data_IF_536356581816
#
_entry.id   IF_536356581816
#
_cell.length_a   1.000
_cell.length_b   1.000
_cell.length_c   1.000
_cell.angle_alpha   90.00
_cell.angle_beta   90.00
_cell.angle_gamma   90.00
#
_symmetry.space_group_name_H-M   'P 1'
#
loop_
_entity.id
_entity.type
_entity.pdbx_description
1 polymer ?
#
# COMPACT_ATOMS: atom_id res chain seq x y z
N UNK A 1 13.74 -7.46 4.80
CA UNK A 1 13.32 -7.98 3.11
C UNK A 1 13.99 -6.43 2.61
N UNK A 2 14.16 -6.08 1.72
CA UNK A 2 14.43 -4.31 1.23
C UNK A 2 13.36 -3.83 0.86
N UNK A 3 13.79 -2.37 1.14
CA UNK A 3 12.56 -1.78 1.33
C UNK A 3 12.15 -0.84 -0.42
N UNK A 4 11.09 -1.16 -0.88
CA UNK A 4 11.00 -0.50 -2.31
C UNK A 4 10.43 0.46 -2.39
N UNK A 5 9.38 1.06 -0.87
CA UNK A 5 9.62 2.53 -0.72
C UNK A 5 8.37 2.75 0.69
N UNK A 6 8.34 3.93 0.96
CA UNK A 6 7.51 4.29 1.85
C UNK A 6 6.26 5.56 1.87
N UNK A 7 5.57 5.62 2.29
CA UNK A 7 4.86 6.80 1.89
C UNK A 7 3.39 6.77 2.98
N UNK A 8 3.20 7.98 3.19
CA UNK A 8 2.20 8.23 4.41
C UNK A 8 0.80 8.30 3.80
N UNK A 9 -0.12 7.69 3.73
CA UNK A 9 -1.47 8.23 3.28
C UNK A 9 -2.59 8.40 4.48
N UNK A 10 -3.21 9.62 3.81
CA UNK A 10 -4.25 9.98 4.20
C UNK A 10 -5.56 8.76 4.75
N UNK A 11 -6.07 8.79 5.79
CA UNK A 11 -7.52 8.03 5.98
C UNK A 11 -8.51 8.46 5.38
N UNK A 12 -9.91 8.15 4.82
CA UNK A 12 -11.08 8.35 3.94
C UNK A 12 -11.78 8.72 5.00
N UNK A 13 -11.85 7.46 5.64
CA UNK A 13 -12.95 6.74 7.17
C UNK A 13 -12.05 6.26 8.53
N UNK A 14 -13.36 6.47 9.15
CA UNK A 14 -13.07 5.69 10.27
C UNK A 14 -12.95 4.25 9.85
N UNK A 15 -12.10 3.38 10.96
CA UNK A 15 -12.05 1.73 10.75
C UNK A 15 -11.69 1.58 12.43
N UNK A 16 -13.24 0.49 12.67
CA UNK A 16 -12.96 -0.23 14.02
C UNK A 16 -12.19 -1.50 14.06
N UNK A 17 -11.22 -1.69 15.22
CA UNK A 17 -10.21 -2.57 15.37
C UNK A 17 -11.47 -3.90 15.66
N UNK A 18 -10.73 -5.11 14.37
CA UNK A 18 -11.09 -5.74 14.37
C UNK A 18 -11.99 -6.06 12.50
N UNK A 19 -12.05 -4.55 12.42
CA UNK A 19 -13.13 -4.62 10.70
C UNK A 19 -11.95 -4.94 9.57
N UNK A 20 -13.35 -5.20 8.43
CA UNK A 20 -12.19 -5.68 7.60
C UNK A 20 -12.76 -4.60 6.41
N UNK A 21 -11.07 -4.22 6.03
CA UNK A 21 -11.10 -2.81 4.88
C UNK A 21 -9.80 -2.98 4.07
N UNK A 22 -10.52 -2.75 3.11
CA UNK A 22 -8.89 -2.80 1.99
C UNK A 22 -8.57 -1.65 1.50
N UNK A 23 -7.15 -1.69 1.25
CA UNK A 23 -6.36 -0.19 1.03
C UNK A 23 -7.16 0.69 0.11
N UNK A 24 -7.91 0.24 -0.68
CA UNK A 24 -8.97 1.37 -1.70
C UNK A 24 -9.60 1.84 -0.73
N UNK A 25 -10.76 1.29 -0.29
CA UNK A 25 -11.90 2.01 0.58
C UNK A 25 -10.73 3.00 1.63
N UNK A 26 -9.72 2.49 2.05
CA UNK A 26 -9.59 3.31 2.98
C UNK A 26 -8.71 4.37 2.34
N UNK A 27 -7.99 4.93 1.61
CA UNK A 27 -7.28 5.69 1.60
C UNK A 27 -7.92 6.68 -0.14
N UNK A 28 -8.47 6.18 -0.75
CA UNK A 28 -9.35 6.62 -1.62
C UNK A 28 -8.32 7.08 -2.78
N UNK A 29 -9.00 7.21 -3.91
CA UNK A 29 -8.10 7.12 -4.95
C UNK A 29 -6.99 8.09 -5.42
N UNK A 30 -7.14 9.64 -4.42
CA UNK A 30 -6.01 10.95 -4.90
C UNK A 30 -4.72 10.54 -4.31
N UNK A 31 -5.48 9.95 -3.19
CA UNK A 31 -4.42 9.33 -1.77
C UNK A 31 -3.06 8.17 -2.52
N UNK A 32 -3.95 6.98 -2.86
CA UNK A 32 -2.92 6.05 -3.64
C UNK A 32 -2.29 6.44 -4.78
N UNK A 33 -2.72 7.49 -5.55
CA UNK A 33 -1.82 7.89 -6.48
C UNK A 33 -0.44 9.05 -5.79
N UNK A 34 -0.50 9.69 -5.12
CA UNK A 34 0.43 9.99 -4.61
C UNK A 34 1.92 9.20 -4.65
N UNK A 35 2.76 9.92 -5.15
CA UNK A 35 3.81 9.21 -5.28
C UNK A 35 5.49 8.96 -4.38
N UNK A 36 5.98 8.06 -4.25
CA UNK A 36 7.07 7.94 -3.72
C UNK A 36 8.33 7.67 -4.58
N UNK A 37 9.26 7.61 -4.38
CA UNK A 37 10.61 7.01 -4.92
C UNK A 37 10.76 5.77 -4.45
N UNK A 38 11.25 4.87 -5.96
CA UNK A 38 11.56 3.51 -5.80
C UNK A 38 12.99 3.48 -5.03
N UNK A 39 13.26 2.18 -3.78
CA UNK A 39 14.64 2.49 -3.34
C UNK A 39 14.98 0.81 -3.93
N UNK A 40 14.19 0.38 -4.95
CA UNK A 40 14.73 -1.11 -5.12
C UNK A 40 13.77 -1.41 -6.73
N UNK A 41 14.46 -2.34 -7.33
CA UNK A 41 14.21 -2.43 -8.82
C UNK A 41 12.79 -3.60 -8.51
N UNK A 42 11.76 -3.16 -9.55
CA UNK A 42 10.59 -3.74 -9.57
C UNK A 42 10.12 -4.18 -11.03
N UNK A 43 10.19 -5.43 -11.07
CA UNK A 43 9.64 -6.41 -12.69
C UNK A 43 7.97 -6.81 -11.98
N UNK A 44 7.93 -6.18 -13.26
CA UNK A 44 6.46 -6.95 -13.59
C UNK A 44 6.24 -8.20 -13.67
N UNK A 45 4.84 -8.89 -12.61
CA UNK A 45 4.84 -10.54 -12.90
C UNK A 45 5.83 -11.09 -11.61
N UNK A 46 6.87 -10.64 -11.54
CA UNK A 46 7.80 -11.08 -10.95
C UNK A 46 8.27 -10.76 -9.47
N UNK A 47 8.70 -9.71 -9.17
CA UNK A 47 8.48 -8.88 -7.75
C UNK A 47 7.34 -9.31 -7.10
N UNK A 48 7.30 -9.91 -6.23
CA UNK A 48 6.41 -10.02 -5.07
C UNK A 48 6.71 -8.80 -4.23
N UNK A 49 5.22 -8.33 -3.75
CA UNK A 49 5.55 -6.69 -2.53
C UNK A 49 4.72 -7.54 -1.78
N UNK A 50 5.31 -7.18 -0.33
CA UNK A 50 4.52 -7.41 0.81
C UNK A 50 4.23 -5.46 1.52
N UNK A 51 2.72 -5.13 1.36
CA UNK A 51 2.45 -3.73 1.60
C UNK A 51 1.79 -3.93 2.82
N UNK A 52 2.57 -3.43 3.95
CA UNK A 52 1.96 -3.33 5.44
C UNK A 52 1.63 -1.92 5.85
N UNK A 53 0.28 -1.72 6.20
CA UNK A 53 -0.29 -0.58 6.45
C UNK A 53 -0.27 -0.63 7.61
N UNK A 54 0.24 0.71 8.44
CA UNK A 54 0.32 0.86 9.90
C UNK A 54 -1.47 0.88 10.43
N UNK A 55 -1.31 0.44 11.46
CA UNK A 55 -2.63 -0.42 12.54
C UNK A 55 -3.47 -1.22 11.87
N UNK A 56 -3.16 -1.88 10.40
CA UNK A 56 -3.68 -2.96 9.69
C UNK A 56 -3.01 -3.64 9.53
N UNK A 57 -2.63 -5.00 8.84
CA UNK A 57 -1.93 -5.91 8.52
C UNK A 57 -0.78 -5.56 7.49
N UNK A 58 -0.68 -6.65 6.75
CA UNK A 58 0.01 -6.92 5.17
C UNK A 58 -0.69 -7.02 4.34
N UNK A 59 -0.89 -7.01 3.12
CA UNK A 59 -1.47 -7.65 1.51
C UNK A 59 0.07 -8.12 0.97
N UNK A 60 -0.27 -9.26 0.79
CA UNK A 60 0.77 -9.75 -0.21
C UNK A 60 0.52 -9.76 -1.78
N UNK A 61 1.37 -9.20 -2.75
CA UNK A 61 1.00 -9.27 -3.70
C UNK A 61 1.84 -9.42 -4.92
N UNK A 62 1.68 -9.48 -6.30
CA UNK A 62 2.59 -9.50 -7.04
C UNK A 62 2.32 -7.90 -8.12
N UNK A 63 3.80 -7.47 -8.48
CA UNK A 63 4.18 -6.00 -8.97
C UNK A 63 2.96 -5.58 -10.31
N UNK A 64 2.66 -4.78 -10.22
CA UNK A 64 1.54 -4.62 -11.51
C UNK A 64 2.67 -3.25 -11.99
N UNK A 65 3.96 -3.28 -12.16
CA UNK A 65 4.44 -2.54 -12.90
C UNK A 65 6.34 -2.84 -12.96
N UNK A 66 6.52 -2.16 -14.02
CA UNK A 66 8.08 -2.14 -14.28
C UNK A 66 8.33 -1.05 -13.44
N UNK A 67 9.51 -1.08 -12.50
CA UNK A 67 9.94 0.22 -11.92
C UNK A 67 11.69 0.41 -11.53
N UNK A 68 12.75 1.18 -12.19
CA UNK A 68 14.10 1.29 -11.59
C UNK A 68 14.27 1.94 -9.74
N UNK A 69 15.11 1.61 -9.66
CA UNK A 69 15.39 2.25 -8.11
C UNK A 69 15.66 3.79 -8.74
N UNK A 70 15.03 4.73 -7.73
CA UNK A 70 14.78 6.74 -7.96
C UNK A 70 14.03 6.82 -8.86
N UNK A 71 13.00 5.49 -9.68
CA UNK A 71 11.81 6.03 -10.43
C UNK A 71 10.67 6.34 -9.39
N UNK A 72 9.79 7.41 -9.70
CA UNK A 72 8.62 7.54 -9.07
C UNK A 72 7.54 6.02 -9.18
N UNK A 73 6.79 5.91 -7.90
CA UNK A 73 5.84 5.24 -7.95
C UNK A 73 4.80 5.61 -6.92
N UNK A 74 3.25 4.78 -7.18
CA UNK A 74 2.50 4.88 -6.37
C UNK A 74 1.54 3.83 -6.45
N UNK A 75 1.21 3.42 -5.08
CA UNK A 75 0.43 2.62 -4.99
C UNK A 75 -0.77 1.60 -5.74
N UNK A 76 -1.24 2.82 -6.91
CA UNK A 76 -2.32 2.45 -7.78
C UNK A 76 -1.75 1.50 -8.71
N UNK A 77 -0.21 2.22 -8.75
CA UNK A 77 0.46 2.25 -10.32
C UNK A 77 1.39 0.46 -9.72
N UNK A 78 1.37 0.26 -8.83
CA UNK A 78 2.41 -0.91 -8.55
C UNK A 78 2.04 -2.33 -8.06
N UNK A 79 0.41 -1.70 -7.81
CA UNK A 79 -0.35 -2.68 -7.00
C UNK A 79 -1.99 -3.27 -8.02
N UNK A 80 -1.72 -4.36 -8.63
CA UNK A 80 -3.34 -4.44 -8.96
C UNK A 80 -4.74 -4.32 -8.60
N UNK A 81 -5.73 -3.81 -9.12
CA UNK A 81 -6.96 -3.64 -8.49
C UNK A 81 -7.62 -4.28 -7.79
N UNK A 82 -7.19 -5.44 -8.54
CA UNK A 82 -7.96 -6.77 -7.15
C UNK A 82 -7.18 -6.85 -6.10
N UNK A 83 -6.01 -7.13 -6.29
CA UNK A 83 -5.15 -6.55 -4.77
C UNK A 83 -5.04 -5.62 -3.38
N UNK A 84 -5.58 -4.34 -3.88
CA UNK A 84 -6.03 -3.43 -3.63
C UNK A 84 -7.44 -3.53 -3.11
N UNK A 85 -8.22 -3.95 -3.62
CA UNK A 85 -9.28 -4.77 -3.21
C UNK A 85 -9.30 -5.93 -2.07
N UNK A 86 -8.48 -6.25 -1.71
CA UNK A 86 -8.28 -7.33 -0.60
C UNK A 86 -8.37 -6.63 0.60
N UNK A 87 -9.30 -7.58 1.75
CA UNK A 87 -9.65 -7.22 2.82
C UNK A 87 -8.64 -7.42 4.09
N UNK A 88 -8.26 -6.28 4.74
CA UNK A 88 -7.19 -6.73 5.60
C UNK A 88 -7.75 -6.17 6.90
N UNK A 89 -8.13 -6.86 8.07
CA UNK A 89 -8.22 -6.86 9.51
C UNK A 89 -7.51 -5.36 10.16
N UNK A 90 -7.98 -4.56 10.43
CA UNK A 90 -7.68 -3.57 11.03
C UNK A 90 -7.47 -4.07 12.76
N UNK A 91 -6.42 -3.85 13.45
CA UNK A 91 -5.55 -4.29 14.29
C UNK A 91 -5.78 -3.01 15.62
N UNK A 92 -6.05 -2.04 15.17
CA UNK A 92 -5.96 -0.81 15.67
C UNK A 92 -7.18 -0.21 14.88
N UNK A 93 -7.52 0.65 15.89
CA UNK A 93 -8.26 1.74 15.47
C UNK A 93 -7.47 2.97 14.87
N UNK A 94 -8.47 3.05 13.54
CA UNK A 94 -7.93 4.16 11.96
C UNK A 94 -9.43 5.40 12.73
N UNK A 95 -8.95 6.66 12.55
CA UNK A 95 -9.35 8.16 12.42
C UNK A 95 -9.74 8.46 10.94
N UNK A 96 -10.61 9.16 10.26
CA UNK A 96 -10.48 9.70 9.08
C UNK A 96 -9.84 11.54 9.43
N UNK A 97 -9.40 11.05 8.43
CA UNK A 97 -8.32 12.44 8.37
C UNK A 97 -7.00 11.87 9.03
N UNK A 98 -6.37 10.87 9.49
CA UNK A 98 -5.17 10.63 10.30
C UNK A 98 -4.49 9.94 9.27
N UNK A 99 -2.96 10.26 9.04
CA UNK A 99 -2.35 9.73 8.12
C UNK A 99 -1.53 8.25 8.64
N UNK A 100 -1.17 7.37 7.88
CA UNK A 100 -0.95 5.98 8.16
C UNK A 100 0.05 6.06 7.13
N UNK A 101 1.40 5.71 7.92
CA UNK A 101 2.56 4.85 7.29
C UNK A 101 2.09 3.74 6.69
N UNK A 102 2.76 3.51 5.03
CA UNK A 102 2.46 2.40 4.24
C UNK A 102 3.87 2.34 3.62
N UNK A 103 4.19 0.64 3.83
CA UNK A 103 5.53 0.20 3.73
C UNK A 103 5.28 -0.30 2.84
N UNK A 104 6.31 -0.68 1.38
CA UNK A 104 6.33 -1.62 0.26
C UNK A 104 7.86 -2.35 0.78
N UNK A 105 7.72 -3.44 0.80
CA UNK A 105 9.24 -4.32 0.79
C UNK A 105 8.77 -5.48 -0.59
N UNK A 106 10.13 -5.48 -1.06
CA UNK A 106 9.99 -6.68 -2.28
C UNK A 106 10.14 -8.24 -1.44
N UNK A 107 9.73 -8.91 -1.67
CA UNK A 107 9.79 -10.43 -0.86
C UNK A 107 10.61 -11.43 -1.76
#
# INVERSE_FOLDING_TARGET
>A
MPIVGRIYLRADRDVKVGEDISIYELFGREELQKEFNVESDIELDKTRLKVTVEKLGAIECIADAIKRKGAKASIWNIMKYKDMSSKIKATQEVKKGENLSVTIEAV
#
